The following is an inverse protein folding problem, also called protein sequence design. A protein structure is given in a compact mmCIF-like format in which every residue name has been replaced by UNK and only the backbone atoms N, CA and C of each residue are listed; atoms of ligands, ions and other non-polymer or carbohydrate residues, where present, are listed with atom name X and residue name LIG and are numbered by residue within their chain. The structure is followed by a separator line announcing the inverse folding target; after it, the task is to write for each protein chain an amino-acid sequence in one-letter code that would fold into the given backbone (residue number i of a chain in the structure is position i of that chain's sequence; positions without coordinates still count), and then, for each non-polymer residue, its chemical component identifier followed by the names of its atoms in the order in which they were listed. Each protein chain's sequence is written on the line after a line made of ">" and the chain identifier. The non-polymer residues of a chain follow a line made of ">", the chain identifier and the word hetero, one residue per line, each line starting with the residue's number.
data_IF_232564162914
#
_entry.id   IF_232564162914
#
_cell.length_a   1.000
_cell.length_b   1.000
_cell.length_c   1.000
_cell.angle_alpha   90.00
_cell.angle_beta   90.00
_cell.angle_gamma   90.00
#
_symmetry.space_group_name_H-M   'P 1'
#
loop_
_entity.id
_entity.type
_entity.pdbx_description
1 polymer ?
#
# COMPACT_ATOMS: atom_id res chain seq x y z
N UNK A 1 19.77 11.24 -5.54
CA UNK A 1 19.84 10.48 -3.79
C UNK A 1 18.73 9.49 -3.84
N UNK A 2 19.96 7.89 -3.51
CA UNK A 2 18.78 6.81 -3.69
C UNK A 2 17.95 6.79 -2.53
N UNK A 3 16.82 6.14 -2.57
CA UNK A 3 15.69 5.94 -1.53
C UNK A 3 16.48 5.44 0.06
N UNK A 4 17.19 4.54 -0.44
CA UNK A 4 17.87 3.90 0.88
C UNK A 4 18.62 4.84 1.58
N UNK A 5 19.10 6.46 1.59
CA UNK A 5 19.33 7.16 2.32
C UNK A 5 18.24 8.59 2.73
N UNK A 6 17.22 7.80 2.41
CA UNK A 6 16.16 9.01 2.91
C UNK A 6 15.68 8.38 4.36
N UNK A 7 15.21 9.33 5.02
CA UNK A 7 14.54 8.96 6.78
C UNK A 7 13.27 8.18 6.72
N UNK A 8 12.81 7.44 7.54
CA UNK A 8 11.25 6.71 6.88
C UNK A 8 10.12 7.63 6.92
N UNK A 9 10.38 8.93 7.52
CA UNK A 9 8.78 9.96 7.13
C UNK A 9 9.39 10.64 5.27
N UNK A 10 10.39 10.41 4.75
CA UNK A 10 10.55 11.00 3.49
C UNK A 10 10.57 9.79 2.38
N UNK A 11 10.63 8.56 3.16
CA UNK A 11 10.22 7.10 2.35
C UNK A 11 8.59 7.47 1.96
N UNK A 12 8.22 7.33 3.55
CA UNK A 12 6.44 6.86 3.40
C UNK A 12 5.84 8.33 2.42
N UNK A 13 6.34 9.31 2.57
CA UNK A 13 6.00 10.39 1.68
C UNK A 13 6.55 10.15 0.33
N UNK A 14 7.49 9.57 -0.37
CA UNK A 14 7.81 9.25 -1.63
C UNK A 14 6.61 7.74 -2.29
N UNK A 15 6.69 7.19 -1.81
CA UNK A 15 5.97 5.92 -1.90
C UNK A 15 4.47 6.18 -1.62
N UNK A 16 4.19 7.21 -1.09
CA UNK A 16 2.44 7.80 -0.97
C UNK A 16 2.28 8.26 -1.78
N UNK A 17 3.09 9.29 -2.54
CA UNK A 17 2.72 9.78 -3.97
C UNK A 17 3.28 8.97 -4.94
N UNK A 18 3.72 8.31 -5.02
CA UNK A 18 3.94 6.76 -6.20
C UNK A 18 2.92 6.27 -6.16
N UNK A 19 2.42 5.86 -5.06
CA UNK A 19 0.87 5.43 -4.85
C UNK A 19 -0.20 6.09 -5.60
N UNK A 20 -0.34 7.11 -5.03
CA UNK A 20 -1.49 8.24 -5.66
C UNK A 20 -1.12 8.47 -6.96
N UNK A 21 0.05 8.60 -7.69
CA UNK A 21 0.27 8.87 -9.03
C UNK A 21 -0.35 7.45 -9.80
N UNK A 22 0.34 6.15 -9.05
CA UNK A 22 -0.80 5.01 -10.25
C UNK A 22 -2.00 4.92 -10.44
N UNK A 23 -2.79 6.04 -9.72
CA UNK A 23 -4.15 5.98 -10.07
C UNK A 23 -4.89 6.67 -11.35
N UNK A 24 -3.53 7.54 -11.84
CA UNK A 24 -3.72 8.45 -12.88
C UNK A 24 -3.40 7.79 -14.24
N UNK A 25 -4.82 7.34 -15.33
CA UNK A 25 -4.32 7.20 -16.51
C UNK A 25 -3.80 7.22 -17.94
N UNK A 26 -3.53 8.95 -17.28
CA UNK A 26 -3.02 9.87 -18.58
C UNK A 26 -1.20 9.65 -17.91
N UNK A 27 -0.47 8.38 -18.90
CA UNK A 27 0.83 8.47 -18.73
C UNK A 27 1.77 9.24 -19.01
N UNK A 28 1.39 10.56 -19.69
CA UNK A 28 2.40 11.44 -20.10
C UNK A 28 2.04 12.68 -18.44
N UNK A 29 1.29 12.42 -18.01
CA UNK A 29 1.31 13.09 -16.57
C UNK A 29 1.58 12.17 -14.99
N UNK A 30 1.80 11.15 -15.51
CA UNK A 30 2.37 9.79 -14.74
C UNK A 30 3.66 10.49 -14.67
N UNK A 31 4.21 10.53 -16.19
CA UNK A 31 5.88 10.01 -16.60
C UNK A 31 6.14 11.77 -16.08
N UNK A 32 5.45 13.01 -15.78
CA UNK A 32 5.60 14.25 -15.15
C UNK A 32 5.87 14.12 -14.02
N UNK A 33 5.11 13.29 -13.34
CA UNK A 33 5.39 13.72 -12.00
C UNK A 33 6.14 12.95 -11.50
N UNK A 34 6.44 11.73 -11.69
CA UNK A 34 7.44 10.58 -11.68
C UNK A 34 9.05 11.05 -11.76
N UNK A 35 8.86 11.94 -12.97
CA UNK A 35 10.19 12.85 -12.94
C UNK A 35 10.42 14.16 -11.71
N UNK A 36 9.45 14.73 -11.69
CA UNK A 36 9.34 15.66 -10.32
C UNK A 36 9.73 14.84 -9.25
N UNK A 37 9.69 13.70 -9.48
CA UNK A 37 10.08 12.61 -7.77
C UNK A 37 11.68 11.78 -8.00
N UNK A 38 11.90 12.67 -9.06
CA UNK A 38 13.55 12.13 -9.56
C UNK A 38 13.59 10.45 -10.43
N UNK A 39 12.33 9.97 -10.72
CA UNK A 39 12.25 8.44 -11.66
C UNK A 39 12.03 9.17 -12.85
N UNK A 40 12.69 8.78 -13.82
CA UNK A 40 12.80 8.81 -15.04
C UNK A 40 12.77 7.97 -16.42
N UNK A 41 12.53 6.78 -15.63
CA UNK A 41 11.66 5.54 -16.64
C UNK A 41 10.64 5.30 -16.08
N UNK A 42 9.77 4.88 -16.76
CA UNK A 42 8.15 4.41 -16.07
C UNK A 42 7.34 3.29 -17.12
N UNK A 43 7.21 2.55 -16.88
CA UNK A 43 6.65 1.75 -17.48
C UNK A 43 5.10 1.16 -16.79
N UNK A 44 4.07 0.85 -17.63
CA UNK A 44 3.06 0.94 -17.22
C UNK A 44 2.41 -0.84 -17.73
N UNK A 45 1.67 -1.42 -16.39
CA UNK A 45 1.52 -2.74 -16.20
C UNK A 45 0.11 -2.79 -15.98
N UNK A 46 -0.86 -3.73 -17.49
CA UNK A 46 -2.10 -3.85 -17.31
C UNK A 46 -2.66 -5.22 -18.07
N UNK A 47 -3.21 -6.01 -17.35
CA UNK A 47 -4.50 -6.78 -17.10
C UNK A 47 -5.40 -7.87 -17.11
N UNK A 48 -6.65 -7.84 -17.80
CA UNK A 48 -7.38 -8.38 -17.15
C UNK A 48 -8.16 -7.27 -15.96
N UNK A 49 -8.00 -5.83 -15.96
CA UNK A 49 -8.48 -4.41 -14.66
C UNK A 49 -7.25 -4.29 -14.28
N UNK A 50 -6.63 -5.61 -13.36
CA UNK A 50 -5.40 -5.29 -12.65
C UNK A 50 -4.26 -4.21 -13.42
N UNK A 51 -3.78 -3.16 -12.61
CA UNK A 51 -2.50 -2.42 -13.35
C UNK A 51 -1.62 -2.13 -11.98
N UNK A 52 -0.28 -2.11 -13.05
CA UNK A 52 0.58 -1.34 -11.67
C UNK A 52 1.57 -0.02 -12.41
N UNK A 53 2.66 0.23 -11.43
CA UNK A 53 3.41 1.15 -12.86
C UNK A 53 4.96 0.83 -11.92
N UNK A 54 5.84 0.58 -12.89
CA UNK A 54 7.23 0.55 -12.66
C UNK A 54 8.05 1.95 -12.74
N UNK A 55 8.62 2.36 -11.92
CA UNK A 55 8.88 3.85 -11.35
C UNK A 55 10.75 3.52 -11.83
N UNK A 56 11.53 4.00 -12.06
CA UNK A 56 12.76 3.75 -12.23
C UNK A 56 13.90 5.15 -12.60
N UNK A 57 14.77 4.25 -11.47
CA UNK A 57 15.74 6.05 -11.48
C UNK A 57 17.17 4.98 -11.70
N UNK A 58 18.45 5.44 -11.75
CA UNK A 58 19.81 5.00 -11.48
C UNK A 58 19.97 3.82 -10.18
N UNK A 59 19.26 3.88 -9.49
CA UNK A 59 19.50 3.29 -7.68
C UNK A 59 18.26 2.30 -7.60
N UNK A 60 16.83 2.74 -7.88
CA UNK A 60 15.92 2.57 -7.60
C UNK A 60 15.11 2.14 -8.18
N UNK A 61 13.77 0.87 -8.18
CA UNK A 61 13.34 0.45 -8.98
C UNK A 61 11.47 0.16 -7.85
N UNK A 62 10.60 0.76 -8.44
CA UNK A 62 9.25 0.89 -7.39
C UNK A 62 8.33 -0.09 -8.05
N UNK A 63 7.70 -0.93 -7.89
CA UNK A 63 6.25 -1.19 -8.49
C UNK A 63 5.31 -0.64 -7.57
N UNK A 64 4.34 0.40 -7.99
CA UNK A 64 3.30 1.03 -7.05
C UNK A 64 2.28 0.28 -8.14
N UNK A 65 1.09 -0.87 -7.46
CA UNK A 65 0.74 -1.28 -7.73
C UNK A 65 -0.48 0.04 -7.25
N UNK A 66 -2.06 -0.66 -8.59
CA UNK A 66 -3.02 0.69 -8.38
C UNK A 66 -4.14 -0.07 -7.80
N UNK A 67 -4.59 0.53 -6.95
CA UNK A 67 -5.89 0.19 -6.48
C UNK A 67 -7.35 0.38 -6.72
N UNK A 68 -8.10 -0.15 -6.44
CA UNK A 68 -9.84 0.33 -7.07
C UNK A 68 -10.14 1.78 -6.89
N UNK A 69 -10.86 2.40 -7.62
CA UNK A 69 -12.00 3.63 -6.96
C UNK A 69 -12.49 3.68 -5.91
N UNK A 70 -12.77 4.45 -4.90
CA UNK A 70 -13.29 4.39 -3.79
C UNK A 70 -14.73 4.05 -4.28
N UNK A 71 -15.53 4.56 -5.25
CA UNK A 71 -16.86 4.45 -5.56
C UNK A 71 -17.21 3.19 -5.92
N UNK A 72 -16.15 2.08 -6.32
CA UNK A 72 -16.81 0.56 -6.73
C UNK A 72 -16.05 -0.57 -5.29
N UNK A 73 -15.84 0.33 -4.38
CA UNK A 73 -15.07 0.02 -3.11
C UNK A 73 -16.13 -1.02 -2.47
N UNK A 74 -17.67 -0.51 -2.50
CA UNK A 74 -18.71 -1.68 -1.57
C UNK A 74 -18.47 -3.34 -2.75
N UNK A 75 -18.39 -2.53 -4.11
CA UNK A 75 -18.14 -4.53 -4.46
C UNK A 75 -17.31 -5.23 -4.17
N UNK A 76 -15.51 -4.63 -3.83
CA UNK A 76 -14.34 -5.17 -3.62
C UNK A 76 -15.19 -6.01 -2.05
N UNK A 77 -15.57 -4.96 -0.90
CA UNK A 77 -16.18 -5.20 0.36
C UNK A 77 -16.86 -6.33 -0.03
N UNK A 78 -17.61 -6.23 -0.64
CA UNK A 78 -18.17 -7.74 -0.85
C UNK A 78 -18.02 -9.10 -1.00
N UNK A 79 -16.96 -8.76 -2.09
CA UNK A 79 -15.67 -9.89 -2.53
C UNK A 79 -14.80 -10.03 -1.57
N UNK A 80 -14.58 -9.33 -0.75
CA UNK A 80 -13.55 -9.54 0.29
C UNK A 80 -14.15 -10.45 1.46
N UNK A 81 -15.47 -11.39 0.87
CA UNK A 81 -15.65 -12.54 1.37
C UNK A 81 -15.01 -13.75 1.29
N UNK A 82 -14.46 -13.33 -0.02
CA UNK A 82 -13.62 -14.40 -0.67
C UNK A 82 -13.12 -15.61 0.09
N UNK A 83 -12.88 -17.11 -0.24
CA UNK A 83 -12.55 -17.93 0.57
C UNK A 83 -11.05 -17.82 0.63
N UNK A 84 -10.14 -17.88 1.46
CA UNK A 84 -8.47 -17.86 0.98
C UNK A 84 -7.99 -19.38 0.54
N UNK A 85 -6.97 -18.67 -0.30
CA UNK A 85 -6.58 -20.04 -1.48
C UNK A 85 -4.91 -20.12 -1.10
N UNK A 86 -4.02 -21.53 -1.14
CA UNK A 86 -2.82 -21.33 -1.21
C UNK A 86 -2.29 -20.13 -1.92
N UNK A 87 -0.86 -19.77 -1.17
CA UNK A 87 0.27 -18.71 -1.71
C UNK A 87 1.53 -19.82 -2.34
N UNK A 88 2.11 -18.99 -2.77
CA UNK A 88 3.65 -19.79 -2.80
C UNK A 88 4.36 -20.13 -1.90
N UNK A 89 4.03 -19.37 -0.46
CA UNK A 89 4.72 -20.15 0.55
C UNK A 89 3.71 -21.35 1.42
N UNK A 90 2.89 -21.92 0.46
CA UNK A 90 1.45 -23.11 0.81
C UNK A 90 0.62 -22.50 1.90
N UNK A 91 1.18 -20.94 2.84
CA UNK A 91 0.10 -20.54 3.48
C UNK A 91 -1.45 -20.33 2.98
N UNK A 92 -1.87 -19.42 3.60
CA UNK A 92 -3.12 -18.79 2.73
C UNK A 92 -3.24 -17.35 2.29
N UNK A 93 -3.62 -17.37 1.60
CA UNK A 93 -3.59 -16.22 1.02
C UNK A 93 -5.28 -15.34 0.82
N UNK A 94 -5.79 -14.12 0.40
CA UNK A 94 -6.70 -13.86 -0.12
C UNK A 94 -6.95 -14.22 -1.41
N UNK A 95 -8.05 -14.84 -2.12
CA UNK A 95 -8.11 -15.31 -3.32
C UNK A 95 -8.34 -14.10 -4.64
N UNK A 96 -9.26 -13.13 -4.40
CA UNK A 96 -9.11 -11.97 -4.82
C UNK A 96 -7.56 -11.26 -5.33
N UNK A 97 -7.01 -11.18 -4.17
CA UNK A 97 -5.48 -10.47 -4.33
C UNK A 97 -4.68 -11.22 -4.68
N UNK A 98 -4.58 -12.51 -4.99
CA UNK A 98 -3.74 -13.58 -5.54
C UNK A 98 -4.06 -12.80 -7.03
N UNK A 99 -5.22 -13.37 -7.30
CA UNK A 99 -6.12 -13.49 -8.70
C UNK A 99 -5.36 -12.27 -9.41
N UNK A 100 -5.47 -11.14 -8.80
CA UNK A 100 -4.71 -9.35 -9.70
C UNK A 100 -3.29 -9.66 -10.11
N UNK A 101 -2.60 -10.50 -8.84
CA UNK A 101 -1.12 -10.28 -9.10
C UNK A 101 -1.07 -11.48 -10.17
N UNK A 102 -1.91 -12.44 -10.25
CA UNK A 102 -1.17 -13.85 -11.01
C UNK A 102 -1.86 -13.29 -11.87
N UNK A 103 -1.93 -12.53 -12.47
CA UNK A 103 -2.56 -11.82 -13.96
C UNK A 103 -1.46 -11.02 -14.76
N UNK A 104 -0.68 -9.69 -13.44
CA UNK A 104 0.08 -9.08 -13.55
C UNK A 104 1.63 -9.67 -13.63
N UNK A 105 2.09 -10.56 -12.64
CA UNK A 105 3.21 -11.22 -12.00
C UNK A 105 4.14 -11.49 -13.33
N UNK A 106 3.26 -12.29 -14.09
CA UNK A 106 4.41 -12.95 -15.31
C UNK A 106 4.89 -11.24 -16.05
N UNK A 107 4.49 -10.30 -16.39
CA UNK A 107 4.75 -9.50 -17.02
C UNK A 107 5.76 -8.56 -16.47
N UNK A 108 5.53 -8.49 -14.84
CA UNK A 108 5.93 -7.27 -14.04
C UNK A 108 8.00 -8.30 -13.94
N UNK A 109 7.16 -9.77 -13.49
CA UNK A 109 8.91 -10.24 -13.01
C UNK A 109 9.64 -10.97 -14.45
N UNK A 110 9.24 -10.88 -15.91
CA UNK A 110 9.71 -10.57 -17.14
C UNK A 110 10.22 -9.11 -17.34
N UNK A 111 9.65 -8.12 -16.98
CA UNK A 111 10.33 -6.97 -17.46
C UNK A 111 11.45 -6.81 -16.00
N UNK A 112 10.98 -6.98 -14.83
CA UNK A 112 12.35 -6.91 -13.73
C UNK A 112 13.49 -7.61 -14.17
N UNK A 113 13.08 -8.92 -14.32
CA UNK A 113 14.34 -9.36 -14.42
C UNK A 113 15.47 -9.42 -15.72
N UNK A 114 14.83 -8.74 -16.56
CA UNK A 114 15.29 -7.90 -17.96
C UNK A 114 15.83 -6.37 -17.96
N UNK A 115 15.53 -5.90 -16.74
CA UNK A 115 15.49 -4.49 -16.87
C UNK A 115 16.46 -4.13 -15.40
N UNK A 116 16.51 -5.19 -14.51
CA UNK A 116 16.94 -4.79 -12.78
C UNK A 116 18.88 -5.22 -12.76
N UNK A 117 19.77 -4.50 -12.95
CA UNK A 117 21.14 -4.19 -12.68
C UNK A 117 20.88 -4.76 -11.75
N UNK A 118 22.00 -5.41 -11.36
CA UNK A 118 22.51 -6.12 -10.25
C UNK A 118 22.46 -5.22 -8.66
N UNK A 119 22.65 -3.59 -8.83
CA UNK A 119 23.06 -2.53 -7.97
C UNK A 119 21.81 -2.01 -7.79
N UNK A 120 20.33 -1.87 -8.85
CA UNK A 120 19.16 -1.19 -8.51
C UNK A 120 18.65 -1.68 -7.24
N UNK A 121 17.68 -1.48 -6.29
CA UNK A 121 17.07 -1.89 -5.07
C UNK A 121 15.78 -1.71 -5.48
N UNK A 122 14.73 -3.23 -5.28
CA UNK A 122 13.68 -3.25 -5.69
C UNK A 122 13.05 -2.67 -4.10
N UNK A 123 11.58 -2.05 -4.63
CA UNK A 123 10.54 -2.00 -3.74
C UNK A 123 9.32 -1.71 -4.46
N UNK A 124 8.45 -2.29 -3.00
CA UNK A 124 7.00 -2.29 -3.43
C UNK A 124 5.91 -0.89 -2.57
N UNK A 125 5.22 -0.44 -3.39
CA UNK A 125 3.83 0.39 -2.79
C UNK A 125 2.38 0.29 -3.08
N UNK A 126 1.84 0.52 -2.84
CA UNK A 126 0.48 0.52 -2.94
C UNK A 126 -0.77 1.28 -1.59
N UNK A 127 -2.10 1.53 -2.70
CA UNK A 127 -3.17 2.08 -1.74
C UNK A 127 -4.34 1.11 -2.15
N UNK A 128 -4.95 0.76 -0.53
CA UNK A 128 -6.48 -0.15 -0.73
C UNK A 128 -6.19 -1.33 -1.56
N UNK A 129 -6.74 -1.73 -2.16
CA UNK A 129 -6.34 -2.98 -3.20
C UNK A 129 -5.15 -3.15 -3.72
N UNK A 130 -4.38 -2.05 -4.56
CA UNK A 130 -2.92 -1.99 -4.58
C UNK A 130 -2.43 -2.23 -3.35
N UNK A 131 -2.30 -1.93 -1.94
CA UNK A 131 -1.49 -2.30 -1.00
C UNK A 131 -1.61 -3.64 -0.43
N UNK A 132 -2.52 -4.47 -1.44
CA UNK A 132 -2.98 -6.07 -1.16
C UNK A 132 -2.09 -6.46 -2.05
N UNK A 133 -1.80 -5.98 -3.37
CA UNK A 133 -1.62 -6.80 -4.84
C UNK A 133 0.24 -6.57 -4.09
N UNK A 134 0.56 -5.26 -3.78
CA UNK A 134 1.91 -4.72 -3.80
C UNK A 134 2.14 -5.94 -2.66
N UNK A 135 1.54 -6.11 -1.33
CA UNK A 135 2.15 -7.26 -0.36
C UNK A 135 2.29 -8.87 -1.01
N UNK A 136 1.23 -8.80 -1.93
CA UNK A 136 1.11 -10.16 -2.71
C UNK A 136 2.62 -10.38 -3.57
N UNK A 137 3.39 -9.52 -4.27
CA UNK A 137 4.04 -9.37 -5.16
C UNK A 137 5.48 -9.47 -4.44
N UNK A 138 5.58 -8.62 -3.26
CA UNK A 138 6.49 -8.36 -2.49
C UNK A 138 7.17 -9.79 -1.25
N UNK A 139 6.14 -10.03 -1.16
CA UNK A 139 6.03 -11.81 -1.06
C UNK A 139 6.76 -13.44 -1.85
N UNK A 140 5.84 -12.73 -3.11
CA UNK A 140 6.68 -13.59 -4.36
C UNK A 140 7.98 -13.57 -4.77
N UNK A 141 8.96 -11.93 -4.57
CA UNK A 141 10.48 -12.34 -5.05
C UNK A 141 10.74 -12.81 -3.96
N UNK A 142 10.20 -13.31 -3.05
CA UNK A 142 11.03 -13.85 -1.93
C UNK A 142 11.55 -15.89 -2.50
N UNK A 143 10.39 -16.16 -3.63
CA UNK A 143 10.68 -17.46 -4.12
C UNK A 143 10.64 -17.26 -5.49
N UNK A 144 11.27 -16.12 -5.99
CA UNK A 144 11.94 -15.92 -7.26
C UNK A 144 13.44 -16.09 -7.38
N UNK A 145 14.04 -17.38 -8.17
CA UNK A 145 15.64 -16.68 -7.83
C UNK A 145 16.14 -16.32 -9.07
N UNK A 146 15.13 -15.73 -9.87
CA UNK A 146 15.70 -14.76 -10.81
C UNK A 146 16.18 -13.50 -10.87
N UNK A 147 15.58 -12.62 -9.70
CA UNK A 147 15.06 -11.66 -8.95
C UNK A 147 15.37 -11.10 -7.38
N UNK A 148 15.63 -10.09 -7.14
CA UNK A 148 16.38 -9.96 -5.49
C UNK A 148 15.35 -9.77 -5.10
N UNK A 149 15.25 -9.86 -3.61
CA UNK A 149 14.06 -9.58 -2.43
C UNK A 149 13.89 -7.71 -2.52
N UNK A 150 12.68 -7.80 -2.42
CA UNK A 150 11.92 -6.69 -2.21
C UNK A 150 12.83 -5.67 -0.64
N UNK A 151 13.67 -4.69 -0.81
CA UNK A 151 14.41 -3.64 0.16
C UNK A 151 12.80 -3.92 1.16
N UNK A 152 12.16 -2.53 1.12
CA UNK A 152 11.32 -2.62 2.08
C UNK A 152 9.37 -2.55 1.30
N UNK A 153 8.43 -2.41 1.97
CA UNK A 153 7.22 -2.42 1.50
C UNK A 153 6.64 -1.57 2.64
N UNK A 154 5.59 -0.60 0.95
CA UNK A 154 4.73 0.66 2.12
C UNK A 154 3.62 0.86 1.47
N UNK A 155 2.62 0.38 2.48
CA UNK A 155 1.33 0.53 2.36
C UNK A 155 0.15 1.52 2.99
N UNK A 156 -1.14 1.79 2.12
CA UNK A 156 -1.59 2.95 2.69
C UNK A 156 -2.94 2.44 2.64
N UNK A 157 -3.66 2.26 3.70
CA UNK A 157 -5.59 1.85 3.86
C UNK A 157 -4.80 0.19 3.05
N UNK A 158 -4.09 -0.54 3.72
CA UNK A 158 -4.38 -2.06 3.60
C UNK A 158 -5.34 -3.07 4.00
N UNK A 159 -5.92 -3.18 3.29
CA UNK A 159 -6.86 -4.57 4.00
C UNK A 159 -5.58 -5.55 4.08
N UNK A 160 -6.65 -6.55 5.01
CA UNK A 160 -5.46 -8.07 5.53
C UNK A 160 -5.57 -8.38 4.32
N UNK A 161 -3.84 -9.33 3.60
CA UNK A 161 -3.67 -9.97 3.18
C UNK A 161 -3.78 -11.37 3.40
N UNK A 162 -3.62 -11.90 4.39
CA UNK A 162 -3.57 -13.39 4.43
C UNK A 162 -3.77 -14.04 5.96
N UNK A 163 -3.79 -15.12 6.42
CA UNK A 163 -3.70 -15.75 7.00
C UNK A 163 -2.70 -16.03 8.57
N UNK A 164 -2.14 -16.48 9.35
CA UNK A 164 -1.25 -16.41 10.19
C UNK A 164 0.05 -16.76 9.51
N UNK A 165 -0.15 -17.73 8.94
CA UNK A 165 1.00 -19.20 8.64
C UNK A 165 1.58 -17.88 7.58
N UNK A 166 0.77 -17.14 6.50
CA UNK A 166 1.45 -16.04 5.28
C UNK A 166 2.03 -15.44 5.97
N UNK A 167 1.42 -14.29 6.75
CA UNK A 167 2.17 -13.14 7.77
C UNK A 167 3.32 -13.50 8.01
N UNK A 168 3.13 -14.87 8.73
CA UNK A 168 4.75 -15.11 9.06
C UNK A 168 5.63 -15.58 8.01
N UNK A 169 5.74 -15.65 7.33
CA UNK A 169 6.20 -16.12 6.08
C UNK A 169 6.88 -14.69 5.34
N UNK A 170 6.68 -13.36 5.63
CA UNK A 170 7.11 -12.25 4.74
C UNK A 170 8.46 -12.47 5.26
N UNK A 171 9.07 -11.93 4.66
CA UNK A 171 10.48 -11.56 4.14
C UNK A 171 10.73 -9.79 4.04
N UNK A 172 10.05 -9.08 3.63
CA UNK A 172 9.92 -7.83 3.18
C UNK A 172 9.79 -7.07 4.20
N UNK A 173 10.14 -6.25 5.02
CA UNK A 173 10.12 -5.60 5.69
C UNK A 173 8.98 -4.38 5.51
N UNK A 174 7.86 -4.14 5.85
CA UNK A 174 6.83 -3.97 5.83
C UNK A 174 6.36 -2.59 6.30
N UNK A 175 6.10 -1.31 6.26
CA UNK A 175 5.11 -0.29 6.70
C UNK A 175 4.32 -0.19 5.96
N UNK A 176 3.02 -0.26 7.06
CA UNK A 176 1.77 -0.17 6.89
C UNK A 176 1.22 1.17 7.60
N UNK A 177 0.70 2.11 6.40
CA UNK A 177 -0.09 3.65 7.09
C UNK A 177 -1.52 3.19 7.22
N UNK A 178 -1.69 3.66 8.57
CA UNK A 178 -3.13 3.79 8.50
C UNK A 178 -3.57 4.75 9.46
N UNK A 179 -4.57 5.36 8.66
CA UNK A 179 -5.40 6.90 8.99
C UNK A 179 -6.39 6.37 9.38
N UNK A 180 -6.39 6.87 10.68
CA UNK A 180 -7.85 7.03 11.61
C UNK A 180 -8.75 6.04 11.58
N UNK A 181 -9.88 6.10 10.77
CA UNK A 181 -11.21 5.30 10.60
C UNK A 181 -11.05 4.62 9.43
N UNK A 182 -9.93 4.88 8.70
CA UNK A 182 -9.80 3.70 7.42
C UNK A 182 -9.99 2.68 7.65
N UNK A 183 -12.26 2.65 6.81
CA UNK A 183 -12.62 1.02 7.07
C UNK A 183 -12.23 0.35 6.61
N UNK A 184 -11.42 0.15 5.03
CA UNK A 184 -10.58 -0.64 4.21
C UNK A 184 -9.41 -1.38 5.30
N UNK A 185 -8.86 -0.94 6.19
CA UNK A 185 -7.86 -1.36 6.84
C UNK A 185 -8.61 -2.73 8.03
N UNK A 186 -9.90 -2.39 8.18
CA UNK A 186 -10.62 -3.48 8.73
C UNK A 186 -11.30 -4.84 8.43
N UNK A 187 -10.94 -4.69 7.15
CA UNK A 187 -11.00 -5.81 5.85
C UNK A 187 -10.75 -6.62 5.57
N UNK A 188 -10.33 -8.06 4.96
CA UNK A 188 -11.28 -8.85 6.09
C UNK A 188 -11.10 -8.97 6.99
N UNK A 189 -12.49 -9.49 8.00
CA UNK A 189 -12.47 -9.20 9.55
C UNK A 189 -11.51 -10.38 9.88
N UNK A 190 -10.85 -9.67 11.11
CA UNK A 190 -10.11 -10.64 11.64
C UNK A 190 -10.59 -12.23 11.83
N UNK A 191 -12.14 -12.43 12.32
CA UNK A 191 -12.56 -13.18 12.76
C UNK A 191 -12.46 -14.37 12.21
N UNK A 192 -12.30 -14.18 10.94
CA UNK A 192 -12.86 -15.15 9.89
C UNK A 192 -10.80 -15.74 9.57
N UNK A 193 -10.30 -15.31 10.40
CA UNK A 193 -8.72 -15.42 10.29
C UNK A 193 -7.70 -14.87 10.22
N UNK A 194 -8.30 -13.53 9.29
CA UNK A 194 -6.88 -12.56 8.18
C UNK A 194 -5.90 -12.00 9.37
N UNK A 195 -5.20 -11.80 8.66
CA UNK A 195 -4.20 -11.25 9.57
C UNK A 195 -3.16 -9.78 9.16
N UNK A 196 -2.82 -8.75 9.55
CA UNK A 196 -1.80 -7.77 8.85
C UNK A 196 -0.63 -8.21 9.08
N UNK A 197 -0.29 -8.36 7.82
CA UNK A 197 1.43 -8.09 7.94
C UNK A 197 2.00 -6.64 8.49
N UNK A 198 3.29 -6.69 9.03
CA UNK A 198 3.98 -5.59 8.86
C UNK A 198 4.25 -4.85 10.16
N UNK A 199 4.45 -3.21 10.32
CA UNK A 199 4.77 -2.27 11.68
C UNK A 199 3.52 -1.24 10.97
N UNK A 200 2.63 -1.44 11.63
CA UNK A 200 1.75 -0.17 11.97
C UNK A 200 2.17 1.07 12.34
N UNK A 201 1.52 2.07 11.06
CA UNK A 201 1.71 3.31 11.60
C UNK A 201 0.59 4.16 11.50
N UNK A 202 0.37 4.46 12.51
CA UNK A 202 -1.22 5.12 12.67
C UNK A 202 -1.04 6.48 12.86
N UNK A 203 -1.98 6.73 11.91
CA UNK A 203 -2.76 8.19 12.17
C UNK A 203 -3.47 8.58 12.50
N UNK A 204 -3.31 10.15 14.18
CA UNK A 204 -4.97 9.71 14.20
C UNK A 204 -5.63 11.05 13.52
N UNK A 205 -6.97 10.96 14.33
CA UNK A 205 -7.70 12.10 13.49
C UNK A 205 -7.33 13.91 13.08
N UNK A 206 -6.00 13.91 13.86
CA UNK A 206 -5.55 15.24 13.63
C UNK A 206 -4.34 14.99 12.42
N UNK A 207 -3.90 13.71 11.56
CA UNK A 207 -2.83 13.44 10.96
C UNK A 207 -1.45 13.25 11.74
N UNK A 208 -1.72 13.08 13.21
CA UNK A 208 -0.36 12.85 14.05
C UNK A 208 0.04 11.67 13.44
N UNK A 209 1.09 11.34 13.70
CA UNK A 209 2.16 9.49 13.82
C UNK A 209 1.79 9.03 15.37
N UNK A 210 1.30 8.73 15.40
CA UNK A 210 0.99 7.81 17.44
C UNK A 210 1.36 6.34 17.19
N UNK A 211 1.84 5.78 18.21
CA UNK A 211 1.76 4.15 18.69
C UNK A 211 0.32 3.94 19.73
N UNK A 212 -1.30 3.98 19.16
CA UNK A 212 -2.10 4.06 20.19
C UNK A 212 -2.19 2.88 21.22
N UNK A 213 -2.54 2.91 22.00
CA UNK A 213 -3.43 1.84 22.72
C UNK A 213 -4.53 1.24 22.38
N UNK A 214 -5.03 -0.07 22.51
CA UNK A 214 -6.45 -0.21 22.45
C UNK A 214 -7.74 0.59 22.75
N UNK A 215 -7.55 1.17 23.79
CA UNK A 215 -8.29 2.30 24.45
C UNK A 215 -8.44 4.02 23.62
N UNK A 216 -6.98 4.33 23.19
CA UNK A 216 -6.82 5.47 22.27
C UNK A 216 -7.64 5.08 20.87
N UNK A 217 -7.51 3.86 20.31
CA UNK A 217 -8.12 3.47 19.01
C UNK A 217 -9.83 3.52 19.30
N UNK A 218 -9.81 2.79 20.11
CA UNK A 218 -11.33 2.78 20.64
C UNK A 218 -12.07 4.24 21.05
N UNK A 219 -11.39 5.24 21.36
CA UNK A 219 -11.59 6.67 21.58
C UNK A 219 -11.96 7.58 20.20
N UNK A 220 -10.29 7.57 19.61
CA UNK A 220 -10.31 7.81 18.37
C UNK A 220 -11.58 7.64 16.96
N UNK A 221 -11.56 5.64 17.53
CA UNK A 221 -13.21 5.57 16.43
C UNK A 221 -14.49 6.40 16.92
N UNK A 222 -14.83 6.42 18.01
CA UNK A 222 -15.63 7.18 18.85
C UNK A 222 -15.99 8.57 18.39
N UNK A 223 -14.85 8.87 18.48
CA UNK A 223 -14.42 10.66 17.96
C UNK A 223 -14.64 10.66 16.67
N UNK A 224 -14.36 10.05 15.30
CA UNK A 224 -14.57 9.78 13.79
C UNK A 224 -15.77 9.62 13.72
N UNK A 225 -16.60 8.68 14.72
CA UNK A 225 -18.16 8.60 13.89
C UNK A 225 -18.84 9.95 15.02
N UNK A 226 -18.65 10.35 15.81
CA UNK A 226 -19.10 11.47 16.26
C UNK A 226 -18.72 12.91 15.47
N UNK A 227 -17.92 13.05 14.65
CA UNK A 227 -17.48 14.00 13.69
C UNK A 227 -18.43 13.95 12.54
N UNK A 228 -18.53 12.57 12.01
CA UNK A 228 -18.97 12.07 10.95
C UNK A 228 -20.55 12.56 10.88
N UNK A 229 -21.06 12.16 12.19
CA UNK A 229 -22.30 12.62 12.22
C UNK A 229 -22.96 14.06 12.14
N UNK A 230 -21.60 14.74 12.77
CA UNK A 230 -21.69 16.15 12.87
C UNK A 230 -21.78 16.61 11.59
N UNK A 231 -21.41 16.32 10.63
CA UNK A 231 -21.14 16.94 9.00
C UNK A 231 -21.90 16.00 8.05
N UNK A 232 -22.74 15.00 8.55
CA UNK A 232 -23.33 14.65 7.38
C UNK A 232 -23.15 13.72 6.42
N UNK A 233 -21.63 13.26 6.37
CA UNK A 233 -20.71 12.28 6.05
C UNK A 233 -20.33 11.27 6.77
N UNK A 234 -20.32 10.15 6.28
CA UNK A 234 -19.86 8.60 7.20
C UNK A 234 -18.38 9.04 6.68
N UNK A 235 -17.62 9.69 7.72
CA UNK A 235 -16.15 10.03 7.33
C UNK A 235 -14.94 8.71 6.76
N UNK A 236 -15.97 7.23 7.26
CA UNK A 236 -14.62 6.35 7.01
C UNK A 236 -13.97 6.23 5.61
N UNK A 237 -14.49 6.83 5.53
CA UNK A 237 -14.22 6.72 2.94
C UNK A 237 -13.17 7.68 3.10
N UNK A 238 -13.47 8.89 3.60
CA UNK A 238 -12.71 10.32 3.57
C UNK A 238 -11.76 9.77 4.24
N UNK A 239 -11.50 9.13 5.39
CA UNK A 239 -9.98 8.59 5.91
C UNK A 239 -9.30 7.73 5.19
N UNK A 240 -10.13 7.38 4.30
CA UNK A 240 -9.07 5.84 3.23
C UNK A 240 -8.36 7.00 1.86
N UNK A 241 -9.06 8.09 1.86
CA UNK A 241 -8.28 8.72 0.80
C UNK A 241 -7.11 9.25 0.49
N UNK A 242 -5.71 8.83 -0.74
CA UNK A 242 -4.66 9.08 -0.74
C UNK A 242 -4.38 10.59 -0.55
N UNK A 243 -5.21 11.61 -0.55
CA UNK A 243 -5.07 13.13 -0.57
C UNK A 243 -4.64 13.20 0.71
N UNK A 244 -5.64 12.59 2.15
CA UNK A 244 -5.11 12.37 3.34
C UNK A 244 -4.26 11.98 3.61
N UNK A 245 -3.88 11.29 3.99
CA UNK A 245 -2.56 10.35 3.42
C UNK A 245 -1.24 11.03 3.46
N UNK A 246 -1.34 11.58 2.25
CA UNK A 246 -0.12 12.52 1.56
C UNK A 246 0.14 13.42 2.46
N UNK A 247 -0.98 14.75 2.41
CA UNK A 247 -1.42 15.38 4.14
C UNK A 247 -0.48 15.17 4.68
N UNK A 248 -0.57 14.61 5.24
CA UNK A 248 -0.26 13.84 7.07
C UNK A 248 1.29 13.29 6.60
N UNK A 249 1.21 12.81 5.65
CA UNK A 249 2.71 12.38 6.04
C UNK A 249 4.22 13.78 5.16
N UNK A 250 3.30 14.55 4.58
CA UNK A 250 4.20 16.00 4.28
C UNK A 250 4.70 16.49 5.70
N UNK A 251 3.52 16.89 6.38
CA UNK A 251 3.49 17.10 7.74
C UNK A 251 4.82 16.61 9.10
N UNK A 252 4.33 14.90 8.80
CA UNK A 252 5.39 14.31 9.59
C UNK A 252 6.63 14.22 9.25
N UNK A 253 7.10 14.49 7.71
CA UNK A 253 8.37 14.58 6.84
C UNK A 253 8.57 15.87 7.23
N UNK A 254 8.59 16.80 7.31
CA UNK A 254 8.57 18.31 8.18
C UNK A 254 8.90 18.56 9.51
N UNK A 255 8.40 17.37 9.99
CA UNK A 255 8.73 17.44 11.82
C UNK A 255 7.51 18.29 12.23
N UNK A 256 6.61 18.88 11.49
CA UNK A 256 5.19 19.32 12.26
C UNK A 256 4.29 18.50 12.47
N UNK A 257 4.08 18.63 13.72
CA UNK A 257 2.42 18.11 14.45
C UNK A 257 1.55 18.89 14.37
N UNK A 258 0.30 18.70 14.00
CA UNK A 258 -0.78 19.17 14.42
C UNK A 258 -1.62 19.59 15.35
N UNK A 259 -1.36 21.22 16.32
CA UNK A 259 -0.93 21.30 17.32
C UNK A 259 -2.63 21.62 17.82
N UNK A 260 -3.63 20.46 17.15
CA UNK A 260 -5.03 20.70 17.82
C UNK A 260 -5.05 19.11 18.62
N UNK A 261 -4.92 19.37 20.00
CA UNK A 261 -5.55 18.67 21.02
C UNK A 261 -6.68 18.58 21.51
#
# INVERSE_FOLDING_TARGET
>A
MGISKMTLPERSLLFAKLASIAYNDNIKEVKKQAKSLGFTTVEFYNKEGAQAYRFQNKEDLVIACRGTEPTQFNDIAADLKAAPVKSESASRVHRGFKAEVDELWPMVLEDITRTVNKDNKLWFCGHSLGAAMATVMASRCFYEDSIRDAEELYTYGSPRVGWPGYVKTMQTKHHRWVNNNDIVTTVPPWLIGYKHDGEEHYLNAYGNVRKPTRWQRFKDKLRGLWMGIKRGQVDSFSDHSMVNYINYLEMYAKGKENSQS
#
